data_IF_146425937012
#
_entry.id   IF_146425937012
#
_cell.length_a   1.000
_cell.length_b   1.000
_cell.length_c   1.000
_cell.angle_alpha   90.00
_cell.angle_beta   90.00
_cell.angle_gamma   90.00
#
_symmetry.space_group_name_H-M   'P 1'
#
loop_
_entity.id
_entity.type
_entity.pdbx_description
1 polymer ?
#
# COMPACT_ATOMS: atom_id res chain seq x y z
N UNK A 1 20.60 -7.03 14.14
CA UNK A 1 19.36 -6.36 15.55
C UNK A 1 17.98 -6.63 14.84
N UNK A 2 17.16 -7.38 15.42
CA UNK A 2 16.07 -7.27 15.29
C UNK A 2 15.29 -6.26 15.19
N UNK A 3 15.27 -5.19 14.63
CA UNK A 3 14.32 -4.26 15.11
C UNK A 3 12.99 -4.46 14.67
N UNK A 4 12.37 -3.89 16.67
CA UNK A 4 11.08 -4.08 16.83
C UNK A 4 10.41 -3.02 15.95
N UNK A 5 8.78 -3.83 15.28
CA UNK A 5 7.70 -2.43 14.78
C UNK A 5 7.55 -1.91 15.72
N UNK A 6 7.40 -0.55 15.21
CA UNK A 6 6.26 0.16 15.71
C UNK A 6 5.16 0.08 16.03
N UNK A 7 4.29 0.34 16.78
CA UNK A 7 2.95 0.05 17.43
C UNK A 7 1.90 1.72 18.33
N UNK A 8 0.79 1.25 18.03
CA UNK A 8 -0.12 2.55 18.67
C UNK A 8 0.10 2.56 20.59
N UNK A 9 0.63 3.60 20.50
CA UNK A 9 1.40 3.98 22.01
C UNK A 9 0.36 5.08 22.90
N UNK A 10 0.24 5.09 24.00
CA UNK A 10 0.23 5.87 24.47
C UNK A 10 1.25 6.84 25.38
N UNK A 11 0.85 8.54 25.84
CA UNK A 11 1.87 8.95 25.88
C UNK A 11 3.01 8.61 27.30
N UNK A 12 3.00 7.68 27.87
CA UNK A 12 3.45 6.91 28.69
C UNK A 12 4.36 6.15 28.37
N UNK A 13 4.48 5.46 27.23
CA UNK A 13 5.10 4.70 26.39
C UNK A 13 6.32 5.33 25.06
N UNK A 14 5.98 6.67 25.09
CA UNK A 14 6.66 7.57 24.73
C UNK A 14 7.45 8.58 24.92
N UNK A 15 8.76 9.43 24.16
CA UNK A 15 8.50 10.66 24.90
C UNK A 15 8.78 11.45 23.10
N UNK A 16 8.00 12.15 23.87
CA UNK A 16 7.83 13.17 22.39
C UNK A 16 8.94 14.88 22.62
N UNK A 17 9.39 15.00 21.17
CA UNK A 17 10.09 16.03 21.13
C UNK A 17 9.48 16.94 20.01
N UNK A 18 10.06 18.19 19.70
CA UNK A 18 9.76 19.24 18.53
C UNK A 18 10.35 20.08 18.63
N UNK A 19 11.24 19.83 16.89
CA UNK A 19 12.40 20.07 16.20
C UNK A 19 11.80 21.00 14.91
N UNK A 20 12.01 21.87 15.48
CA UNK A 20 11.17 23.20 14.06
C UNK A 20 9.54 22.42 13.82
N UNK A 21 9.04 22.50 12.34
CA UNK A 21 7.73 22.00 12.23
C UNK A 21 7.91 20.34 11.82
N UNK A 22 8.61 19.46 13.10
CA UNK A 22 8.48 18.38 13.12
C UNK A 22 8.32 17.92 14.46
N UNK A 23 7.55 16.59 14.73
CA UNK A 23 7.79 15.86 16.31
C UNK A 23 8.34 14.55 16.10
N UNK A 24 9.72 14.77 17.31
CA UNK A 24 10.27 13.06 17.55
C UNK A 24 9.30 12.40 18.08
N UNK A 25 8.87 11.15 17.73
CA UNK A 25 8.52 10.35 18.88
C UNK A 25 9.79 9.26 19.21
N UNK A 26 9.85 9.18 20.42
CA UNK A 26 10.73 7.90 20.33
C UNK A 26 10.06 7.04 21.84
N UNK A 27 10.30 5.97 21.12
CA UNK A 27 9.50 5.06 22.10
C UNK A 27 10.15 4.33 23.54
N UNK A 28 9.94 4.76 24.38
CA UNK A 28 10.36 4.33 25.64
C UNK A 28 11.41 2.40 26.03
N UNK A 29 10.59 1.73 24.78
CA UNK A 29 11.10 0.08 24.43
C UNK A 29 12.11 0.70 23.79
N UNK A 30 13.15 -0.47 24.10
CA UNK A 30 14.33 -0.31 22.97
C UNK A 30 14.26 -1.15 21.78
N UNK A 31 14.58 -0.82 20.89
CA UNK A 31 14.99 -1.27 19.57
C UNK A 31 13.64 -1.17 18.47
N UNK A 32 12.77 0.27 19.09
CA UNK A 32 11.96 0.49 18.03
C UNK A 32 12.38 1.74 17.40
N UNK A 33 12.50 1.84 15.82
CA UNK A 33 13.18 3.02 15.32
C UNK A 33 12.43 4.81 15.42
N UNK A 34 12.87 5.66 16.11
CA UNK A 34 12.41 6.75 16.29
C UNK A 34 11.66 7.14 15.14
N UNK A 35 10.43 7.84 15.11
CA UNK A 35 9.57 8.31 14.40
C UNK A 35 10.03 9.78 14.10
N UNK A 36 9.89 10.50 12.94
CA UNK A 36 9.70 12.15 12.95
C UNK A 36 8.43 12.55 11.61
N UNK A 37 7.79 12.82 12.64
CA UNK A 37 6.16 13.22 11.74
C UNK A 37 6.72 14.95 11.84
N UNK A 38 6.79 15.03 9.69
CA UNK A 38 6.27 16.19 9.17
C UNK A 38 5.37 17.15 9.52
N UNK A 39 4.99 17.99 10.56
CA UNK A 39 3.43 18.32 10.84
C UNK A 39 3.24 19.55 10.46
N UNK A 40 4.11 20.28 10.50
CA UNK A 40 4.04 22.20 9.88
C UNK A 40 4.23 22.58 11.51
N UNK A 41 3.52 24.64 10.95
CA UNK A 41 4.07 25.32 11.94
C UNK A 41 3.05 24.84 13.16
N UNK A 42 1.64 24.75 13.20
CA UNK A 42 0.91 24.20 14.22
C UNK A 42 0.97 23.47 14.76
N UNK A 43 2.56 22.51 15.09
CA UNK A 43 2.77 22.17 16.43
C UNK A 43 3.40 22.55 17.53
N UNK A 44 3.37 24.30 17.27
CA UNK A 44 4.01 25.09 18.46
C UNK A 44 2.51 24.92 19.15
N UNK A 45 1.73 24.76 18.81
CA UNK A 45 0.06 24.73 19.39
C UNK A 45 -0.35 23.56 20.01
N UNK A 46 -0.10 22.43 19.32
CA UNK A 46 -0.38 21.15 20.04
C UNK A 46 0.24 20.67 21.01
N UNK A 47 -0.76 19.88 21.83
CA UNK A 47 -0.64 19.14 23.30
C UNK A 47 0.53 18.00 22.68
N UNK A 48 1.06 17.31 23.86
CA UNK A 48 2.02 16.00 23.53
C UNK A 48 0.61 15.03 22.75
N UNK A 49 -0.55 15.09 23.36
CA UNK A 49 -2.07 14.23 22.94
C UNK A 49 -2.33 14.22 21.94
N UNK A 50 -2.35 15.15 21.48
CA UNK A 50 -2.86 15.51 19.91
C UNK A 50 -1.30 15.22 18.75
N UNK A 51 -0.03 14.77 19.47
CA UNK A 51 1.15 14.80 18.57
C UNK A 51 0.96 13.35 18.65
N UNK A 52 0.78 12.57 19.15
CA UNK A 52 0.91 10.87 19.53
C UNK A 52 -0.59 10.22 19.07
N UNK A 53 -1.76 10.99 18.98
CA UNK A 53 -2.98 10.99 18.06
C UNK A 53 -2.99 10.76 16.66
N UNK A 54 -2.35 11.76 16.34
CA UNK A 54 -1.81 11.75 15.20
C UNK A 54 -0.60 10.85 14.41
N UNK A 55 0.08 10.31 15.50
CA UNK A 55 0.99 9.11 15.27
C UNK A 55 0.64 8.06 15.35
N UNK A 56 -0.56 8.06 15.94
CA UNK A 56 -1.34 6.69 16.15
C UNK A 56 -2.07 6.08 14.86
N UNK A 57 -2.98 7.85 14.46
CA UNK A 57 -3.85 7.51 12.78
C UNK A 57 -2.78 7.09 11.78
N UNK A 58 -1.50 7.71 11.57
CA UNK A 58 -0.36 7.81 10.36
C UNK A 58 -0.51 5.89 10.43
N UNK A 59 0.05 5.22 11.61
CA UNK A 59 0.34 3.73 12.19
C UNK A 59 -1.20 3.02 12.20
N UNK A 60 -2.79 3.33 12.43
CA UNK A 60 -3.27 3.20 10.99
C UNK A 60 -3.76 2.59 9.83
N UNK A 61 -3.27 4.04 9.36
CA UNK A 61 -3.03 4.38 7.88
C UNK A 61 -2.24 3.90 6.83
N UNK A 62 -1.12 3.49 7.56
CA UNK A 62 -0.03 2.61 6.66
C UNK A 62 0.20 1.45 7.85
N UNK A 63 -0.54 0.30 7.46
CA UNK A 63 -0.32 -1.09 7.53
C UNK A 63 0.99 -1.21 7.78
N UNK A 64 2.12 -1.06 7.44
CA UNK A 64 3.33 -1.54 7.37
C UNK A 64 4.32 -1.25 8.69
N UNK A 65 3.26 0.13 8.96
CA UNK A 65 4.05 0.61 10.16
C UNK A 65 3.63 0.01 11.86
N UNK A 66 3.03 -0.29 11.46
CA UNK A 66 1.42 -1.00 13.01
C UNK A 66 1.84 -2.57 12.54
N UNK A 67 2.57 -2.83 13.89
CA UNK A 67 3.25 -4.47 14.24
C UNK A 67 1.91 -5.41 14.33
N UNK A 68 0.79 -4.78 14.49
CA UNK A 68 -0.62 -5.52 14.73
C UNK A 68 -1.88 -5.68 13.90
N UNK A 69 -0.85 -5.05 12.60
CA UNK A 69 -1.92 -4.31 11.57
C UNK A 69 -1.82 -6.25 10.84
N UNK A 70 -3.35 -6.47 10.14
CA UNK A 70 -3.56 -7.76 9.92
C UNK A 70 -4.10 -7.17 8.29
N UNK A 71 -2.98 -7.60 7.16
CA UNK A 71 -4.03 -7.03 6.13
C UNK A 71 -4.88 -7.62 5.14
N UNK A 72 -5.89 -6.89 5.26
CA UNK A 72 -7.08 -7.65 4.47
C UNK A 72 -6.79 -6.94 3.48
N UNK A 73 -6.44 -7.64 1.73
CA UNK A 73 -6.88 -7.04 0.76
C UNK A 73 -8.39 -7.14 0.43
N UNK A 74 -8.96 -5.86 -0.79
CA UNK A 74 -10.30 -6.07 -0.80
C UNK A 74 -10.13 -6.00 -2.37
N UNK A 75 -11.21 -6.72 -2.85
CA UNK A 75 -11.67 -6.63 -4.75
C UNK A 75 -13.05 -6.20 -4.30
N UNK A 76 -12.80 -5.16 -5.05
CA UNK A 76 -14.24 -4.16 -5.93
C UNK A 76 -15.10 -5.19 -6.34
N UNK A 77 -16.29 -5.01 -6.44
CA UNK A 77 -17.36 -5.73 -6.37
C UNK A 77 -17.29 -5.78 -8.70
N UNK A 78 -17.83 -7.22 -8.69
CA UNK A 78 -17.97 -7.33 -10.07
C UNK A 78 -19.23 -6.39 -10.80
N UNK A 79 -18.77 -5.78 -12.00
CA UNK A 79 -19.86 -4.46 -12.46
C UNK A 79 -19.58 -2.91 -11.65
N UNK A 80 -18.47 -3.05 -10.83
CA UNK A 80 -17.88 -1.57 -10.45
C UNK A 80 -16.16 -1.64 -10.74
N UNK A 81 -16.24 -0.48 -11.35
CA UNK A 81 -15.05 0.17 -11.52
C UNK A 81 -13.89 -0.32 -10.84
N UNK A 82 -13.06 -0.81 -11.41
CA UNK A 82 -11.57 -1.10 -10.68
C UNK A 82 -10.96 0.19 -10.53
N UNK A 83 -10.50 0.55 -11.19
CA UNK A 83 -9.73 1.57 -11.53
C UNK A 83 -10.18 3.15 -11.68
N UNK A 84 -9.87 4.35 -11.70
CA UNK A 84 -10.44 5.37 -11.77
C UNK A 84 -9.14 6.60 -11.82
N UNK A 85 -9.20 7.51 -12.96
CA UNK A 85 -8.47 8.46 -13.73
C UNK A 85 -8.48 9.39 -12.54
N UNK A 86 -6.93 9.38 -12.41
CA UNK A 86 -6.63 10.84 -11.09
C UNK A 86 -5.59 12.07 -12.11
N UNK A 87 -6.80 13.23 -12.20
CA UNK A 87 -6.17 13.97 -13.25
C UNK A 87 -5.09 14.67 -13.19
N UNK A 88 -4.89 14.83 -11.67
CA UNK A 88 -3.75 15.83 -11.13
C UNK A 88 -2.22 15.15 -11.36
N UNK A 89 -2.69 13.74 -11.46
CA UNK A 89 -1.01 13.14 -11.91
C UNK A 89 -1.21 12.42 -13.25
N UNK A 90 -1.93 12.29 -13.97
CA UNK A 90 -2.21 11.73 -15.23
C UNK A 90 -2.05 10.54 -15.39
N UNK A 91 -3.05 9.96 -14.57
CA UNK A 91 -2.72 8.30 -14.05
C UNK A 91 -4.03 7.68 -13.89
N UNK A 92 -3.88 6.15 -14.12
CA UNK A 92 -4.94 5.65 -13.65
C UNK A 92 -4.65 4.90 -11.92
N UNK A 93 -5.62 5.08 -11.10
CA UNK A 93 -5.09 4.82 -9.66
C UNK A 93 -6.14 3.48 -9.79
N UNK A 94 -5.58 2.34 -8.69
CA UNK A 94 -6.30 1.46 -8.32
C UNK A 94 -7.34 1.53 -7.25
N UNK A 95 -8.80 1.49 -7.03
CA UNK A 95 -10.10 1.07 -6.17
C UNK A 95 -9.53 0.50 -4.92
N UNK A 96 -9.23 -0.81 -5.30
CA UNK A 96 -8.74 -1.89 -4.39
C UNK A 96 -7.38 -2.67 -3.97
N UNK A 97 -7.39 -3.58 -3.46
CA UNK A 97 -5.96 -4.13 -3.50
C UNK A 97 -5.94 -5.74 -4.46
N UNK A 98 -6.89 -5.75 -5.54
CA UNK A 98 -7.04 -6.84 -6.15
C UNK A 98 -7.44 -6.01 -7.40
N UNK A 99 -6.35 -6.28 -8.49
CA UNK A 99 -7.02 -6.28 -9.57
C UNK A 99 -7.07 -7.47 -10.66
N UNK A 100 -8.45 -7.23 -11.47
CA UNK A 100 -8.64 -8.38 -12.22
C UNK A 100 -8.28 -7.71 -13.58
N UNK A 101 -7.21 -8.56 -14.27
CA UNK A 101 -6.93 -7.73 -15.76
C UNK A 101 -6.67 -8.84 -17.04
N UNK A 102 -6.53 -8.41 -17.83
CA UNK A 102 -6.67 -9.41 -19.19
C UNK A 102 -5.36 -8.90 -19.74
N UNK A 103 -4.49 -9.84 -20.21
CA UNK A 103 -3.23 -9.33 -20.72
C UNK A 103 -3.43 -9.39 -22.52
N UNK A 104 -3.48 -8.86 -23.59
CA UNK A 104 -3.82 -8.74 -24.54
C UNK A 104 -2.53 -8.30 -25.31
N UNK A 105 -2.88 -8.30 -26.74
CA UNK A 105 -2.06 -7.48 -27.76
C UNK A 105 -2.96 -6.03 -28.19
N UNK A 106 -2.82 -4.74 -28.60
CA UNK A 106 -2.97 -4.00 -29.32
C UNK A 106 -3.19 -4.28 -30.68
N UNK A 107 -4.07 -3.65 -31.52
CA UNK A 107 -3.79 -3.61 -33.09
C UNK A 107 -2.40 -3.30 -33.38
N UNK A 108 -1.37 -3.28 -33.20
CA UNK A 108 -0.17 -3.52 -33.02
C UNK A 108 1.04 -4.50 -32.84
N UNK A 109 0.07 -5.34 -32.27
CA UNK A 109 1.32 -6.39 -31.77
C UNK A 109 2.05 -6.18 -30.40
N UNK A 110 1.32 -5.04 -29.83
CA UNK A 110 1.90 -4.53 -28.52
C UNK A 110 1.42 -4.77 -27.30
N UNK A 111 2.02 -5.30 -26.08
CA UNK A 111 1.01 -5.90 -25.49
C UNK A 111 0.31 -4.78 -24.15
N UNK A 112 -0.80 -4.77 -23.79
CA UNK A 112 -1.63 -3.83 -23.19
C UNK A 112 -2.10 -5.16 -21.95
N UNK A 113 -2.34 -4.03 -21.09
CA UNK A 113 -3.39 -4.81 -19.57
C UNK A 113 -5.09 -4.29 -19.51
N UNK A 114 -5.83 -4.51 -20.19
CA UNK A 114 -7.20 -4.52 -19.81
C UNK A 114 -7.70 -4.53 -18.62
N UNK A 115 -8.16 -3.84 -17.98
CA UNK A 115 -9.06 -3.39 -16.64
C UNK A 115 -10.27 -2.94 -16.51
N UNK A 116 -11.17 -3.39 -16.20
CA UNK A 116 -12.56 -3.27 -16.90
C UNK A 116 -12.59 -3.05 -18.31
N UNK A 117 -13.13 -1.87 -18.98
CA UNK A 117 -12.87 -1.18 -20.39
C UNK A 117 -12.07 -0.50 -20.99
N UNK A 118 -11.15 -0.22 -19.74
CA UNK A 118 -9.66 0.44 -20.45
C UNK A 118 -8.53 -0.48 -20.38
N UNK A 119 -7.50 -0.08 -21.77
CA UNK A 119 -6.87 -0.50 -22.14
C UNK A 119 -5.39 -0.01 -21.65
N UNK A 120 -4.97 -0.67 -20.82
CA UNK A 120 -3.75 0.26 -20.15
C UNK A 120 -2.25 -0.51 -20.92
N UNK A 121 -1.55 0.80 -21.49
CA UNK A 121 0.02 0.37 -21.96
C UNK A 121 0.84 -0.07 -20.46
N UNK A 122 2.23 -0.92 -20.92
CA UNK A 122 2.97 -1.21 -20.16
C UNK A 122 3.42 0.47 -18.60
N UNK A 123 3.85 0.98 -20.09
CA UNK A 123 4.25 2.55 -19.11
C UNK A 123 2.68 3.11 -18.23
N UNK A 124 1.94 3.21 -19.09
CA UNK A 124 0.68 3.36 -18.18
C UNK A 124 0.48 2.43 -16.61
N UNK A 125 0.26 1.24 -17.07
CA UNK A 125 -0.33 0.08 -15.97
C UNK A 125 1.65 0.38 -15.15
N UNK A 126 2.66 0.75 -15.25
CA UNK A 126 3.71 0.94 -14.80
C UNK A 126 3.23 2.15 -13.89
N UNK A 127 2.76 2.97 -14.02
CA UNK A 127 2.16 4.27 -13.62
C UNK A 127 1.27 3.57 -12.60
N UNK A 128 0.32 3.39 -12.95
CA UNK A 128 -0.81 2.23 -11.62
C UNK A 128 -0.17 1.96 -10.90
N UNK A 129 0.98 1.40 -11.09
CA UNK A 129 1.45 0.27 -9.55
C UNK A 129 2.33 1.44 -8.68
N UNK A 130 2.39 2.59 -9.30
CA UNK A 130 3.51 3.67 -8.44
C UNK A 130 2.61 3.76 -6.78
N UNK A 131 1.40 4.08 -7.04
CA UNK A 131 0.20 3.96 -5.67
C UNK A 131 0.64 2.75 -4.90
N UNK A 132 0.81 1.73 -5.19
CA UNK A 132 1.65 0.43 -3.94
C UNK A 132 3.42 0.63 -4.12
N UNK A 133 4.04 1.75 -3.85
CA UNK A 133 5.34 1.79 -4.21
C UNK A 133 5.44 1.21 -2.69
N UNK A 134 6.64 0.37 -2.49
CA UNK A 134 7.02 -0.09 -1.25
C UNK A 134 6.43 -1.32 -0.80
N UNK A 135 5.04 -1.47 -1.44
CA UNK A 135 4.11 -3.48 -1.14
C UNK A 135 4.94 -4.24 -1.80
N UNK A 136 4.64 -5.49 -1.99
CA UNK A 136 5.07 -6.46 -2.13
C UNK A 136 3.43 -6.74 -2.96
N UNK A 137 3.68 -7.53 -4.75
CA UNK A 137 2.99 -7.67 -4.95
C UNK A 137 2.53 -9.18 -5.78
N UNK A 138 1.47 -9.61 -5.37
CA UNK A 138 1.07 -11.55 -5.84
C UNK A 138 0.38 -11.33 -7.28
N UNK A 139 1.25 -12.19 -8.29
CA UNK A 139 0.41 -11.96 -9.31
C UNK A 139 -0.16 -13.62 -9.67
N UNK A 140 -1.37 -13.90 -10.31
CA UNK A 140 -1.68 -15.02 -9.97
C UNK A 140 -2.06 -15.05 -11.62
N UNK A 141 -1.68 -16.32 -12.57
CA UNK A 141 -2.11 -16.21 -13.95
C UNK A 141 -3.38 -17.00 -13.78
N UNK A 142 -4.27 -16.77 -14.62
CA UNK A 142 -5.81 -17.65 -14.67
C UNK A 142 -6.30 -17.59 -16.01
N UNK A 143 -7.01 -18.56 -16.31
CA UNK A 143 -7.71 -18.85 -17.73
C UNK A 143 -8.68 -17.52 -17.71
N UNK A 144 -8.81 -16.53 -18.81
CA UNK A 144 -9.37 -15.02 -19.37
C UNK A 144 -10.69 -15.12 -18.39
N UNK A 145 -11.60 -16.68 -18.57
CA UNK A 145 -12.65 -16.59 -18.12
C UNK A 145 -13.22 -17.17 -16.54
N UNK A 146 -11.63 -16.85 -15.77
CA UNK A 146 -11.96 -17.81 -14.71
C UNK A 146 -11.59 -15.96 -13.64
N UNK A 147 -10.79 -15.36 -14.39
CA UNK A 147 -10.56 -14.00 -13.53
C UNK A 147 -11.04 -13.44 -12.38
N UNK A 148 -12.29 -13.59 -12.42
CA UNK A 148 -13.37 -13.27 -11.93
C UNK A 148 -13.37 -14.47 -10.46
N UNK A 149 -12.62 -15.54 -10.55
CA UNK A 149 -12.70 -16.39 -9.51
C UNK A 149 -11.40 -16.36 -8.75
N UNK A 150 -11.46 -16.46 -7.46
CA UNK A 150 -9.91 -16.65 -6.55
C UNK A 150 -9.93 -18.02 -7.20
N UNK A 151 -8.77 -18.33 -7.80
CA UNK A 151 -8.04 -19.31 -8.22
C UNK A 151 -7.24 -20.39 -7.00
N UNK A 152 -7.73 -21.82 -7.24
CA UNK A 152 -7.03 -22.89 -5.94
C UNK A 152 -5.51 -22.72 -6.42
N UNK A 153 -4.86 -23.21 -5.60
CA UNK A 153 -3.53 -22.48 -5.40
C UNK A 153 -3.02 -23.91 -4.71
N UNK A 154 -1.81 -24.48 -5.79
CA UNK A 154 -0.85 -25.34 -5.52
C UNK A 154 0.11 -25.18 -5.79
N UNK A 155 1.13 -25.47 -3.97
CA UNK A 155 2.38 -25.42 -4.06
C UNK A 155 3.15 -26.73 -5.03
N UNK A 156 4.16 -26.10 -5.24
CA UNK A 156 4.84 -27.64 -6.38
C UNK A 156 6.35 -26.68 -6.69
N UNK A 157 7.35 -27.77 -6.74
CA UNK A 157 8.51 -27.38 -7.43
C UNK A 157 8.77 -27.28 -8.58
N UNK A 158 9.50 -26.45 -9.02
CA UNK A 158 9.49 -26.24 -10.44
C UNK A 158 10.26 -27.46 -11.22
N UNK A 159 9.74 -28.42 -11.89
CA UNK A 159 10.46 -29.06 -12.50
C UNK A 159 12.09 -28.95 -13.03
N UNK A 160 13.05 -29.69 -12.53
CA UNK A 160 14.58 -29.93 -12.76
C UNK A 160 14.60 -29.64 -14.57
N UNK A 161 15.29 -28.46 -14.49
CA UNK A 161 15.37 -28.65 -16.05
C UNK A 161 16.68 -29.83 -16.47
N UNK A 162 16.10 -30.70 -17.46
CA UNK A 162 17.21 -31.87 -17.79
C UNK A 162 17.97 -31.55 -18.42
#
# INVERSE_FOLDING_TARGET
MNRKKRYIASLDEVTITRDGDCARIKYKEEGIAVTQLQIGPEIAEMSDQEIIELHNECLRDDPKLASEYKHVAFEVPLGSAQIEYFARCDQWVPRGGVLRCLIQDDEHGQLVVKIDEQELRLKQFGKLLTTYTGWGMRIEFVPEDEVHRRPILEVREPKAEE
#
